data_IF_812145314993
#
_entry.id   IF_812145314993
#
_cell.length_a   1.000
_cell.length_b   1.000
_cell.length_c   1.000
_cell.angle_alpha   90.00
_cell.angle_beta   90.00
_cell.angle_gamma   90.00
#
_symmetry.space_group_name_H-M   'P 1'
#
loop_
_entity.id
_entity.type
_entity.pdbx_description
1 polymer ?
#
# COMPACT_ATOMS: atom_id res chain seq x y z
N UNK A 1 -22.68 4.49 -3.07
CA UNK A 1 -21.34 4.21 -3.32
C UNK A 1 -21.07 4.36 -2.09
N UNK A 2 -21.14 4.62 -1.00
CA UNK A 2 -21.02 4.36 0.62
C UNK A 2 -21.93 3.18 1.06
N UNK A 3 -22.86 2.75 0.58
CA UNK A 3 -23.92 1.79 0.45
C UNK A 3 -23.50 0.36 0.34
N UNK A 4 -22.88 0.55 -1.26
CA UNK A 4 -22.08 -0.76 -1.38
C UNK A 4 -20.40 -1.18 -0.94
N UNK A 5 -20.09 -0.08 -0.52
CA UNK A 5 -18.94 -0.66 0.66
C UNK A 5 -19.08 -1.36 1.83
N UNK A 6 -20.52 -0.53 2.25
CA UNK A 6 -20.93 -1.16 3.70
C UNK A 6 -21.19 -2.59 3.17
N UNK A 7 -22.02 -2.78 2.27
CA UNK A 7 -22.45 -4.14 1.97
C UNK A 7 -21.25 -4.98 1.42
N UNK A 8 -20.25 -4.91 0.68
CA UNK A 8 -18.96 -5.51 0.92
C UNK A 8 -18.64 -5.79 2.29
N UNK A 9 -18.54 -4.66 2.86
CA UNK A 9 -17.77 -4.99 4.56
C UNK A 9 -18.42 -6.21 5.00
N UNK A 10 -19.66 -5.86 5.72
CA UNK A 10 -21.12 -6.85 6.19
C UNK A 10 -21.10 -8.35 5.67
N UNK A 11 -20.83 -8.20 4.13
CA UNK A 11 -20.73 -9.53 3.40
C UNK A 11 -19.32 -10.27 3.51
N UNK A 12 -18.46 -9.72 3.78
CA UNK A 12 -17.38 -10.18 4.38
C UNK A 12 -17.22 -10.33 5.63
N UNK A 13 -17.81 -9.89 6.46
CA UNK A 13 -17.87 -9.69 7.67
C UNK A 13 -18.54 -11.35 7.68
N UNK A 14 -19.68 -11.73 7.13
CA UNK A 14 -20.43 -12.87 7.39
C UNK A 14 -20.23 -13.89 6.87
N UNK A 15 -19.79 -13.64 5.47
CA UNK A 15 -19.65 -15.02 4.44
C UNK A 15 -17.87 -15.36 4.62
N UNK A 16 -17.16 -14.26 4.45
CA UNK A 16 -15.69 -14.19 4.25
C UNK A 16 -14.99 -14.18 5.33
N UNK A 17 -14.61 -13.62 6.73
CA UNK A 17 -14.46 -13.32 7.67
C UNK A 17 -12.22 -12.73 7.08
N UNK A 18 -12.39 -11.68 7.28
CA UNK A 18 -10.99 -11.36 6.81
C UNK A 18 -10.77 -10.62 5.53
N UNK A 19 -12.03 -11.10 4.53
CA UNK A 19 -11.75 -10.82 2.78
C UNK A 19 -11.09 -9.37 2.76
N UNK A 20 -11.66 -8.43 2.82
CA UNK A 20 -11.31 -6.63 2.91
C UNK A 20 -9.76 -6.81 3.21
N UNK A 21 -9.80 -7.70 4.07
CA UNK A 21 -8.19 -7.11 4.68
C UNK A 21 -7.01 -8.14 3.66
N UNK A 22 -7.74 -8.99 3.25
CA UNK A 22 -7.30 -9.49 2.03
C UNK A 22 -6.97 -8.51 0.73
N UNK A 23 -7.97 -8.40 0.50
CA UNK A 23 -8.44 -7.08 -0.99
C UNK A 23 -7.42 -5.92 -0.31
N UNK A 24 -7.82 -5.12 0.64
CA UNK A 24 -6.68 -4.27 1.00
C UNK A 24 -5.32 -4.34 0.64
N UNK A 25 -4.52 -5.74 1.28
CA UNK A 25 -3.13 -6.36 1.29
C UNK A 25 -2.91 -6.12 -0.31
N UNK A 26 -4.12 -6.46 -1.48
CA UNK A 26 -3.89 -6.71 -2.97
C UNK A 26 -3.56 -5.47 -3.36
N UNK A 27 -3.90 -4.48 -2.78
CA UNK A 27 -3.91 -2.85 -3.69
C UNK A 27 -2.45 -2.84 -3.84
N UNK A 28 -2.12 -2.87 -5.04
CA UNK A 28 -1.28 -2.08 -5.74
C UNK A 28 -1.02 -1.53 -7.08
N UNK A 29 -0.78 -0.67 -6.64
CA UNK A 29 -0.31 0.57 -8.28
C UNK A 29 0.79 0.14 -9.00
N UNK A 30 0.70 -0.10 -9.90
CA UNK A 30 1.47 -0.86 -11.16
C UNK A 30 2.40 0.47 -11.39
N UNK A 31 3.80 0.15 -12.13
CA UNK A 31 4.48 1.21 -12.14
C UNK A 31 4.44 2.31 -12.85
N UNK A 32 3.81 2.23 -14.17
CA UNK A 32 3.05 3.11 -15.03
C UNK A 32 2.51 3.88 -14.23
N UNK A 33 1.64 3.72 -14.02
CA UNK A 33 0.88 4.56 -12.76
C UNK A 33 1.42 5.37 -11.36
N UNK A 34 2.29 4.38 -10.72
CA UNK A 34 2.83 5.31 -10.15
C UNK A 34 4.04 6.10 -10.34
N UNK A 35 4.60 5.61 -11.21
CA UNK A 35 5.66 7.32 -11.78
C UNK A 35 4.72 8.24 -12.19
N UNK A 36 3.63 7.92 -12.89
CA UNK A 36 2.77 9.19 -13.05
C UNK A 36 2.64 10.03 -12.00
N UNK A 37 2.09 9.08 -11.04
CA UNK A 37 1.74 10.23 -9.31
C UNK A 37 3.17 10.88 -9.36
N UNK A 38 4.54 9.72 -9.19
CA UNK A 38 5.31 10.57 -8.63
C UNK A 38 5.72 11.73 -9.54
N UNK A 39 5.77 12.00 -11.34
CA UNK A 39 6.08 12.78 -11.44
C UNK A 39 4.81 14.50 -11.42
N UNK A 40 3.80 13.48 -11.43
CA UNK A 40 2.42 15.04 -11.85
C UNK A 40 3.24 15.22 -10.14
N UNK A 41 3.83 15.37 -8.88
CA UNK A 41 3.88 15.13 -7.44
C UNK A 41 4.98 16.20 -7.70
N UNK A 42 5.97 16.00 -8.91
CA UNK A 42 7.38 16.59 -8.45
C UNK A 42 7.34 17.67 -9.83
N UNK A 43 6.72 17.78 -10.39
CA UNK A 43 6.90 18.74 -12.01
C UNK A 43 5.59 19.53 -11.40
N UNK A 44 4.85 19.43 -10.93
CA UNK A 44 3.01 19.91 -10.99
C UNK A 44 3.30 20.86 -10.02
N UNK A 45 4.43 21.53 -9.02
CA UNK A 45 4.51 22.80 -8.53
C UNK A 45 5.42 23.53 -9.52
N UNK A 46 5.92 23.27 -10.37
CA UNK A 46 6.91 23.97 -11.16
C UNK A 46 5.99 24.71 -12.19
N UNK A 47 4.82 24.62 -12.51
CA UNK A 47 3.64 25.17 -13.24
C UNK A 47 2.74 26.19 -12.86
N UNK A 48 2.80 26.28 -11.47
CA UNK A 48 2.31 27.70 -10.76
C UNK A 48 1.53 26.86 -9.33
N UNK A 49 0.98 27.77 -8.70
CA UNK A 49 0.01 27.34 -7.68
C UNK A 49 -1.05 26.40 -7.46
N UNK A 50 -1.39 26.51 -8.80
CA UNK A 50 -3.18 25.42 -9.16
C UNK A 50 -2.39 23.73 -9.45
N UNK A 51 -1.36 23.89 -10.43
CA UNK A 51 -0.76 22.73 -10.26
C UNK A 51 0.31 21.96 -8.91
N UNK A 52 0.67 22.71 -7.67
CA UNK A 52 1.57 22.31 -6.61
C UNK A 52 0.22 21.79 -5.65
N UNK A 53 -1.24 22.09 -6.42
CA UNK A 53 -2.25 21.38 -5.72
C UNK A 53 -2.31 20.27 -5.51
N UNK A 54 -2.03 19.52 -7.44
CA UNK A 54 -1.97 18.23 -7.45
C UNK A 54 -0.82 17.34 -6.56
N UNK A 55 0.03 17.77 -5.92
CA UNK A 55 0.96 16.81 -5.44
C UNK A 55 0.44 16.52 -4.26
N UNK A 56 -0.14 17.08 -3.12
CA UNK A 56 -1.11 16.28 -2.04
C UNK A 56 -2.27 15.24 -2.53
N UNK A 57 -2.53 15.76 -4.38
CA UNK A 57 -3.84 15.09 -4.61
C UNK A 57 -3.18 13.34 -4.93
N UNK A 58 -2.36 14.01 -5.88
CA UNK A 58 -1.71 12.43 -6.29
C UNK A 58 -0.59 11.26 -5.28
N UNK A 59 -0.38 12.20 -4.18
CA UNK A 59 -0.08 11.36 -3.09
C UNK A 59 -0.61 10.46 -1.92
N UNK A 60 -1.62 10.78 -2.09
CA UNK A 60 -2.78 10.10 -1.50
C UNK A 60 -2.92 8.85 -1.87
N UNK A 61 -3.22 7.92 -3.27
CA UNK A 61 -3.19 6.73 -3.44
C UNK A 61 -1.81 5.70 -3.49
N UNK A 62 -0.67 7.10 -3.54
CA UNK A 62 0.62 6.24 -3.02
C UNK A 62 0.87 6.01 -1.56
N UNK A 63 0.15 6.73 -1.13
CA UNK A 63 0.00 6.57 0.72
C UNK A 63 -0.69 5.50 0.92
N UNK A 64 -1.82 5.40 -0.01
CA UNK A 64 -2.49 4.13 0.76
C UNK A 64 -1.95 2.38 -0.06
N UNK A 65 -1.00 2.93 -1.25
CA UNK A 65 -0.24 1.77 -1.37
C UNK A 65 0.43 1.38 -0.50
N UNK A 66 1.28 2.37 -0.53
CA UNK A 66 2.38 1.55 0.52
C UNK A 66 1.63 1.07 2.37
N UNK A 67 0.63 1.71 2.74
CA UNK A 67 0.13 1.21 3.56
C UNK A 67 -0.12 -0.24 3.34
N UNK A 68 -0.48 -0.88 1.91
CA UNK A 68 -1.51 -1.86 1.48
C UNK A 68 -0.35 -2.83 1.66
N UNK A 69 1.22 -2.28 1.22
CA UNK A 69 2.28 -2.88 1.63
C UNK A 69 2.88 -3.36 2.78
N UNK A 70 2.73 -2.38 3.78
CA UNK A 70 3.14 -2.69 5.19
C UNK A 70 2.05 -4.02 5.81
N UNK A 71 1.11 -3.87 5.32
CA UNK A 71 -0.20 -4.48 6.07
C UNK A 71 0.19 -6.08 5.48
N UNK A 72 0.74 -6.24 3.97
CA UNK A 72 1.09 -7.09 3.42
C UNK A 72 2.22 -8.11 3.64
N UNK A 73 3.29 -7.25 3.87
CA UNK A 73 4.47 -7.40 4.79
C UNK A 73 3.78 -8.29 6.16
N UNK A 74 3.46 -7.62 6.73
CA UNK A 74 3.20 -8.27 8.54
C UNK A 74 2.01 -9.10 8.04
N UNK A 75 1.35 -9.51 7.37
CA UNK A 75 0.54 -10.15 7.09
C UNK A 75 1.75 -11.89 7.00
N UNK A 76 1.66 -11.58 6.19
CA UNK A 76 3.09 -12.66 5.19
C UNK A 76 4.07 -13.11 6.14
N UNK A 77 4.60 -11.92 6.72
CA UNK A 77 5.76 -12.63 8.20
C UNK A 77 5.36 -12.34 9.43
N UNK A 78 3.69 -13.01 9.42
CA UNK A 78 2.88 -13.16 10.85
C UNK A 78 3.27 -12.30 12.05
N UNK A 79 3.45 -11.18 12.10
CA UNK A 79 3.53 -10.10 12.85
C UNK A 79 2.56 -10.08 13.82
N UNK A 80 3.30 -9.67 15.21
CA UNK A 80 1.61 -9.17 15.90
C UNK A 80 0.73 -7.99 15.37
N UNK A 81 -0.33 -7.70 15.83
CA UNK A 81 -0.82 -6.87 15.30
C UNK A 81 -0.50 -5.72 16.40
N UNK A 82 0.24 -5.87 17.31
CA UNK A 82 0.83 -4.58 18.50
C UNK A 82 1.76 -4.10 17.02
N UNK A 83 2.80 -4.27 16.16
CA UNK A 83 3.73 -3.70 15.60
C UNK A 83 2.68 -2.60 14.48
N UNK A 84 1.38 -3.10 13.79
CA UNK A 84 0.27 -2.18 13.27
C UNK A 84 0.17 -1.00 13.78
N UNK A 85 -0.22 -1.50 15.49
CA UNK A 85 -1.09 -0.40 15.77
C UNK A 85 0.44 0.68 16.51
N UNK A 86 1.80 0.41 16.85
CA UNK A 86 2.87 0.92 16.83
C UNK A 86 2.80 2.23 15.27
N UNK A 87 2.87 1.57 14.19
CA UNK A 87 3.09 2.36 12.98
C UNK A 87 2.04 3.37 13.18
N UNK A 88 0.55 2.80 13.07
CA UNK A 88 -0.40 4.34 13.45
C UNK A 88 0.01 4.97 14.59
N UNK A 89 0.16 4.89 15.56
CA UNK A 89 0.97 5.77 16.31
C UNK A 89 1.91 6.54 16.25
N UNK A 90 3.07 5.83 15.77
CA UNK A 90 4.46 6.88 15.02
C UNK A 90 3.65 7.66 13.67
N UNK A 91 2.75 6.94 12.72
CA UNK A 91 2.34 7.72 11.46
C UNK A 91 1.33 8.80 12.38
N UNK A 92 1.11 9.29 13.31
CA UNK A 92 -0.12 10.03 14.10
C UNK A 92 1.56 10.96 14.15
N UNK A 93 2.66 10.54 15.37
CA UNK A 93 3.39 11.76 15.68
C UNK A 93 4.28 11.80 14.89
N UNK A 94 4.81 11.38 14.18
CA UNK A 94 5.70 11.54 13.09
C UNK A 94 5.55 11.63 11.55
N UNK A 95 3.91 12.27 11.22
CA UNK A 95 3.44 11.88 10.37
C UNK A 95 4.21 12.78 8.79
N UNK A 96 4.88 14.04 9.30
CA UNK A 96 6.27 14.22 8.39
C UNK A 96 7.02 13.35 7.84
N UNK A 97 7.60 12.62 8.53
CA UNK A 97 8.30 11.65 8.46
C UNK A 97 8.08 10.07 7.57
N UNK A 98 6.78 10.06 8.10
CA UNK A 98 6.43 8.36 7.71
C UNK A 98 5.71 8.46 6.32
N UNK A 99 5.35 9.64 6.49
CA UNK A 99 4.35 10.05 5.28
C UNK A 99 4.97 9.89 3.62
N UNK A 100 6.48 10.72 3.68
CA UNK A 100 7.27 10.26 2.10
C UNK A 100 8.09 8.84 1.74
N UNK A 101 8.12 8.19 3.50
CA UNK A 101 8.89 7.09 3.46
C UNK A 101 7.46 5.88 2.63
N UNK A 102 6.54 6.10 3.06
CA UNK A 102 5.35 5.60 2.13
C UNK A 102 4.84 5.44 1.04
N UNK A 103 5.28 6.93 0.31
CA UNK A 103 5.23 6.85 -0.86
C UNK A 103 6.91 6.13 -1.76
N UNK A 104 7.64 6.35 -0.71
CA UNK A 104 9.22 5.62 -1.50
C UNK A 104 8.35 4.21 -1.32
N UNK A 105 8.49 3.57 -0.37
CA UNK A 105 7.86 2.44 -0.71
C UNK A 105 6.77 1.71 -1.30
N UNK A 106 5.59 2.49 -1.80
CA UNK A 106 4.66 2.75 -2.84
C UNK A 106 5.71 2.29 -4.04
N UNK A 107 6.18 3.56 -4.46
CA UNK A 107 7.39 3.09 -5.94
C UNK A 107 7.98 2.07 -5.92
N UNK A 108 8.99 1.75 -4.69
CA UNK A 108 9.80 0.40 -4.61
C UNK A 108 8.99 -1.07 -4.91
N UNK A 109 7.64 -1.16 -4.56
CA UNK A 109 7.16 -1.60 -4.85
C UNK A 109 6.35 -2.35 -6.12
N UNK A 110 6.09 -0.61 -6.96
CA UNK A 110 5.49 -1.07 -8.20
C UNK A 110 6.78 -0.99 -9.07
N UNK A 111 7.84 -0.96 -8.68
CA UNK A 111 8.83 -1.03 -9.78
C UNK A 111 9.22 -2.49 -9.60
N UNK A 112 9.68 -2.97 -8.47
CA UNK A 112 10.46 -4.70 -8.10
C UNK A 112 8.72 -4.76 -7.56
N UNK A 113 8.92 -6.16 -8.03
CA UNK A 113 7.35 -6.98 -7.70
C UNK A 113 8.27 -7.50 -6.29
N UNK A 114 7.85 -6.87 -5.28
CA UNK A 114 8.76 -7.52 -3.86
C UNK A 114 7.90 -9.01 -3.73
N UNK A 115 6.37 -8.43 -3.56
CA UNK A 115 5.27 -9.26 -3.27
C UNK A 115 5.48 -10.83 -3.93
N UNK A 116 5.39 -10.72 -5.42
CA UNK A 116 5.10 -11.94 -6.50
C UNK A 116 6.73 -12.33 -5.85
N UNK A 117 7.70 -11.70 -5.90
CA UNK A 117 9.27 -12.35 -5.81
C UNK A 117 9.46 -13.02 -4.49
N UNK A 118 8.81 -12.60 -3.52
CA UNK A 118 8.96 -13.30 -2.12
C UNK A 118 7.79 -14.82 -1.73
N UNK A 119 7.13 -14.83 -2.83
CA UNK A 119 5.99 -15.98 -2.80
C UNK A 119 6.53 -17.05 -3.80
N UNK A 120 7.18 -16.29 -4.93
CA UNK A 120 7.86 -17.18 -5.77
C UNK A 120 9.31 -17.97 -5.13
N UNK A 121 9.73 -17.43 -4.10
CA UNK A 121 10.71 -17.81 -3.66
C UNK A 121 10.37 -19.04 -2.32
N UNK A 122 9.85 -19.28 -1.81
CA UNK A 122 8.57 -20.03 -1.10
C UNK A 122 8.11 -21.25 -1.67
N UNK A 123 8.13 -21.33 -2.84
CA UNK A 123 7.30 -22.08 -3.45
C UNK A 123 8.48 -22.83 -4.16
N UNK A 124 9.92 -22.69 -4.87
CA UNK A 124 10.82 -22.89 -5.62
C UNK A 124 11.55 -23.95 -3.90
N UNK A 125 11.76 -23.04 -2.87
CA UNK A 125 12.09 -23.72 -1.50
C UNK A 125 11.46 -25.48 -1.62
N UNK A 126 10.46 -25.56 -1.84
CA UNK A 126 9.34 -26.59 -1.28
C UNK A 126 9.33 -27.63 -2.59
N UNK A 127 10.22 -27.33 -3.40
CA UNK A 127 10.41 -27.96 -5.13
C UNK A 127 11.78 -28.55 -5.11
N UNK A 128 12.84 -28.15 -3.97
CA UNK A 128 13.91 -28.87 -4.39
C UNK A 128 14.60 -29.43 -3.40
N UNK A 129 14.10 -30.72 -2.73
CA UNK A 129 14.60 -31.68 -1.99
C UNK A 129 14.29 -32.93 -2.84
N UNK A 130 15.33 -33.29 -3.95
CA UNK A 130 15.39 -34.67 -4.44
C UNK A 130 16.93 -35.22 -4.10
#
# INVERSE_FOLDING_TARGET
>A
MLSLILGRYWQALLYNPGGFGREFRSIRIPAGPAMLLLACMVVGPNFGPQMALLAPICSVPLVFAGLALIHGLAAQKRLARFWLVGLYVTLLLFMQLIYPLLVVLAIVDSLIDFRGRLASKDADNANGEG
#
